data_IF_315793611159
#
_entry.id   IF_315793611159
#
_cell.length_a   1.000
_cell.length_b   1.000
_cell.length_c   1.000
_cell.angle_alpha   90.00
_cell.angle_beta   90.00
_cell.angle_gamma   90.00
#
_symmetry.space_group_name_H-M   'P 1'
#
loop_
_entity.id
_entity.type
_entity.pdbx_description
1 polymer ?
#
# COMPACT_ATOMS: atom_id res chain seq x y z
N UNK A 1 3.22 -41.01 10.13
CA UNK A 1 4.06 -40.53 9.09
C UNK A 1 4.04 -38.56 9.71
N UNK A 2 5.48 -38.43 10.32
CA UNK A 2 5.91 -37.47 10.76
C UNK A 2 5.74 -36.11 10.58
N UNK A 3 4.84 -34.69 11.30
CA UNK A 3 4.87 -33.43 10.57
C UNK A 3 6.26 -32.65 10.90
N UNK A 4 7.03 -33.49 11.60
CA UNK A 4 8.45 -32.98 12.33
C UNK A 4 9.45 -32.71 10.53
N UNK A 5 9.20 -33.59 9.97
CA UNK A 5 10.02 -33.97 8.52
C UNK A 5 9.94 -32.96 7.52
N UNK A 6 8.89 -32.13 7.63
CA UNK A 6 8.51 -31.15 6.50
C UNK A 6 8.79 -30.03 7.22
N UNK A 7 9.33 -29.55 8.44
CA UNK A 7 9.76 -28.09 8.90
C UNK A 7 11.30 -28.19 8.59
N UNK A 8 11.85 -28.88 8.81
CA UNK A 8 13.72 -28.87 7.95
C UNK A 8 13.74 -28.72 6.67
N UNK A 9 13.05 -29.25 5.66
CA UNK A 9 12.92 -29.00 4.21
C UNK A 9 12.38 -27.53 3.64
N UNK A 10 11.92 -26.45 4.47
CA UNK A 10 11.80 -25.27 4.03
C UNK A 10 13.43 -24.69 4.13
N UNK A 11 14.62 -24.79 3.47
CA UNK A 11 15.33 -23.78 3.01
C UNK A 11 15.12 -22.57 2.62
N UNK A 12 15.66 -21.72 4.18
CA UNK A 12 15.92 -20.60 4.62
C UNK A 12 16.20 -19.49 2.82
N UNK A 13 15.33 -19.74 2.24
CA UNK A 13 15.35 -19.01 0.76
C UNK A 13 15.00 -17.36 1.38
N UNK A 14 16.35 -16.89 1.21
CA UNK A 14 17.06 -14.96 1.56
C UNK A 14 15.87 -14.56 0.50
N UNK A 15 14.99 -14.03 1.12
CA UNK A 15 14.14 -13.17 0.78
C UNK A 15 14.92 -11.96 0.20
N UNK A 16 15.32 -12.25 -1.38
CA UNK A 16 16.60 -11.33 -2.18
C UNK A 16 14.95 -10.19 -2.39
N UNK A 17 16.67 -9.27 -3.02
CA UNK A 17 16.27 -7.64 -3.38
C UNK A 17 14.61 -7.98 -4.30
N UNK A 18 13.97 -7.15 -3.40
CA UNK A 18 12.31 -6.41 -4.37
C UNK A 18 12.35 -5.18 -4.79
N UNK A 19 11.54 -4.92 -5.95
CA UNK A 19 11.42 -4.04 -6.40
C UNK A 19 9.90 -3.75 -6.24
N UNK A 20 9.96 -2.48 -5.66
CA UNK A 20 8.60 -1.44 -5.36
C UNK A 20 8.22 -0.71 -6.47
N UNK A 21 7.08 -1.24 -7.17
CA UNK A 21 6.72 -0.08 -8.45
C UNK A 21 5.27 0.11 -8.19
N UNK A 22 5.04 1.13 -7.80
CA UNK A 22 3.71 1.92 -7.77
C UNK A 22 3.50 2.71 -8.69
N UNK A 23 2.02 3.00 -9.65
CA UNK A 23 2.24 3.52 -10.81
C UNK A 23 0.41 3.81 -10.66
N UNK A 24 -0.10 5.10 -11.31
CA UNK A 24 -1.58 4.82 -12.33
C UNK A 24 -1.73 4.78 -13.62
N UNK A 25 -2.76 3.88 -13.93
CA UNK A 25 -2.85 3.77 -15.37
C UNK A 25 -4.62 4.48 -15.07
N UNK A 26 -4.36 4.95 -16.83
CA UNK A 26 -6.00 5.35 -16.71
C UNK A 26 -6.20 5.08 -18.27
N UNK A 27 -7.67 5.64 -19.31
CA UNK A 27 -8.00 4.95 -20.79
C UNK A 27 -6.80 5.27 -21.49
N UNK A 28 -5.80 6.10 -21.38
CA UNK A 28 -4.73 6.21 -23.13
C UNK A 28 -3.80 5.37 -21.82
N UNK A 29 -3.32 4.63 -20.50
CA UNK A 29 -2.32 4.33 -20.51
C UNK A 29 -1.64 4.70 -18.99
N UNK A 30 -0.74 4.72 -18.29
CA UNK A 30 -0.44 5.13 -17.40
C UNK A 30 -0.32 6.84 -17.39
N UNK A 31 -0.56 6.96 -16.47
CA UNK A 31 -0.63 8.77 -15.73
C UNK A 31 0.97 9.41 -16.03
N UNK A 32 1.33 10.16 -17.04
CA UNK A 32 2.60 10.62 -16.81
C UNK A 32 2.93 11.32 -15.53
N UNK A 33 4.44 10.76 -15.16
CA UNK A 33 5.24 11.23 -14.21
C UNK A 33 4.68 10.85 -13.08
N UNK A 34 3.44 9.65 -12.89
CA UNK A 34 3.39 9.46 -11.78
C UNK A 34 3.72 7.91 -11.65
N UNK A 35 4.78 7.33 -12.35
CA UNK A 35 5.73 5.91 -11.98
C UNK A 35 6.68 6.18 -10.94
N UNK A 36 6.43 5.12 -9.74
CA UNK A 36 7.44 5.51 -8.89
C UNK A 36 8.36 4.17 -8.66
N UNK A 37 9.21 3.93 -8.86
CA UNK A 37 10.18 2.82 -8.69
C UNK A 37 11.38 2.66 -8.25
N UNK A 38 11.70 1.54 -6.92
CA UNK A 38 12.54 1.72 -5.89
C UNK A 38 12.67 0.52 -5.59
N UNK A 39 14.00 0.17 -5.06
CA UNK A 39 14.81 -1.11 -4.31
C UNK A 39 14.00 -1.21 -2.64
N UNK A 40 13.36 -2.54 -2.37
CA UNK A 40 12.58 -2.47 -0.84
C UNK A 40 14.00 -2.41 -0.34
N UNK A 41 14.39 -2.35 0.88
CA UNK A 41 15.27 -1.69 2.19
C UNK A 41 15.26 -3.68 2.59
N UNK A 42 16.55 -4.03 2.48
CA UNK A 42 17.02 -5.59 3.10
C UNK A 42 16.22 -5.64 4.50
N UNK A 43 16.16 -4.88 5.03
CA UNK A 43 15.51 -5.18 6.47
C UNK A 43 14.74 -5.88 6.67
N UNK A 44 14.56 -7.53 6.88
CA UNK A 44 13.81 -8.27 7.36
C UNK A 44 11.81 -8.54 6.86
N UNK A 45 12.11 -8.62 5.57
CA UNK A 45 10.95 -9.29 4.75
C UNK A 45 9.74 -9.00 5.00
N UNK A 46 9.21 -7.71 5.48
CA UNK A 46 8.15 -7.03 5.12
C UNK A 46 8.41 -5.91 3.86
N UNK A 47 7.75 -5.86 3.68
CA UNK A 47 7.62 -4.62 1.68
C UNK A 47 6.98 -3.64 2.49
N UNK A 48 6.22 -4.19 3.43
CA UNK A 48 5.23 -2.63 4.00
C UNK A 48 5.91 -1.96 4.70
N UNK A 49 6.93 -1.94 5.63
CA UNK A 49 7.64 -1.06 5.66
C UNK A 49 8.72 0.17 4.45
N UNK A 50 8.67 -0.62 3.54
CA UNK A 50 8.67 0.50 2.54
C UNK A 50 7.94 1.14 1.67
N UNK A 51 7.01 0.30 1.45
CA UNK A 51 5.54 1.86 0.93
C UNK A 51 4.47 1.48 1.85
N UNK A 52 4.47 2.23 2.61
CA UNK A 52 4.26 2.35 3.93
C UNK A 52 2.65 3.57 3.45
N UNK A 53 1.99 3.65 4.55
CA UNK A 53 0.49 5.14 4.31
C UNK A 53 1.23 6.54 3.97
N UNK A 54 2.80 6.58 4.92
CA UNK A 54 3.23 7.95 4.82
C UNK A 54 4.16 8.04 2.98
N UNK A 55 5.13 7.01 2.86
CA UNK A 55 5.06 7.04 1.32
C UNK A 55 4.23 7.01 0.28
N UNK A 56 3.23 6.23 0.08
CA UNK A 56 1.52 6.05 -0.37
C UNK A 56 1.59 7.56 -0.36
N UNK A 57 1.00 8.20 0.55
CA UNK A 57 0.71 9.38 0.76
C UNK A 57 1.42 10.52 -0.03
N UNK A 58 2.65 10.85 0.26
CA UNK A 58 3.55 11.47 -0.60
C UNK A 58 3.87 11.28 -1.90
N UNK A 59 3.82 9.67 -2.97
CA UNK A 59 3.64 9.80 -4.24
C UNK A 59 1.61 9.73 -4.28
N UNK A 60 1.26 10.29 -3.84
CA UNK A 60 -0.46 10.77 -4.29
C UNK A 60 -0.01 12.17 -4.44
N UNK A 61 0.25 13.01 -3.75
CA UNK A 61 0.23 14.29 -3.53
C UNK A 61 1.33 14.96 -4.19
N UNK A 62 2.23 14.35 -4.41
CA UNK A 62 3.46 15.30 -5.10
C UNK A 62 4.26 14.22 -6.44
N UNK A 63 3.13 12.97 -6.91
CA UNK A 63 3.21 12.23 -8.11
C UNK A 63 1.88 12.35 -8.79
N UNK A 64 0.92 11.77 -8.45
CA UNK A 64 -0.37 11.13 -8.79
C UNK A 64 -1.01 12.66 -9.28
N UNK A 65 -1.90 13.32 -8.15
CA UNK A 65 -2.71 14.38 -8.14
C UNK A 65 -2.22 15.86 -9.20
N UNK A 66 -0.28 15.64 -9.35
CA UNK A 66 0.20 16.85 -10.12
C UNK A 66 -0.14 16.56 -11.03
N UNK A 67 -0.20 15.47 -11.62
CA UNK A 67 -0.44 14.65 -13.55
C UNK A 67 -1.60 14.32 -13.47
N UNK A 68 -2.45 14.49 -12.83
CA UNK A 68 -3.98 13.78 -12.68
C UNK A 68 -4.83 14.85 -14.10
N UNK A 69 -5.66 14.74 -14.85
CA UNK A 69 -6.09 15.52 -15.61
C UNK A 69 -7.52 15.47 -14.77
N UNK A 70 -7.86 17.18 -15.35
CA UNK A 70 -8.65 17.71 -14.38
C UNK A 70 -9.98 16.89 -14.76
N UNK A 71 -10.91 17.13 -13.49
CA UNK A 71 -12.48 16.34 -13.60
C UNK A 71 -12.14 14.65 -13.79
N UNK A 72 -10.76 14.41 -13.45
CA UNK A 72 -10.41 12.95 -13.02
C UNK A 72 -11.26 12.02 -11.95
N UNK A 73 -11.56 10.98 -12.04
CA UNK A 73 -11.97 10.18 -10.94
C UNK A 73 -11.06 9.34 -10.75
N UNK A 74 -10.35 8.62 -9.05
CA UNK A 74 -9.87 7.81 -8.63
C UNK A 74 -10.31 6.41 -8.41
N UNK A 75 -9.77 5.32 -8.55
CA UNK A 75 -10.14 4.24 -8.24
C UNK A 75 -9.18 3.70 -7.64
N UNK A 76 -9.33 3.13 -6.16
CA UNK A 76 -8.17 2.81 -5.74
C UNK A 76 -8.55 1.37 -4.79
N UNK A 77 -8.09 0.19 -5.04
CA UNK A 77 -8.08 -0.95 -4.33
C UNK A 77 -7.66 -0.66 -2.23
N UNK A 78 -8.45 -1.27 -1.87
CA UNK A 78 -8.32 -1.17 -0.39
C UNK A 78 -7.40 -2.19 0.09
N UNK A 79 -5.99 -2.11 0.63
CA UNK A 79 -5.14 -2.00 0.78
C UNK A 79 -4.94 -1.51 2.44
N UNK A 80 -4.26 -2.64 3.44
CA UNK A 80 -4.17 -1.70 4.56
C UNK A 80 -3.26 -0.52 4.64
N UNK A 81 -2.57 -0.59 3.97
CA UNK A 81 -1.25 1.03 3.89
C UNK A 81 -2.06 2.31 3.06
N UNK A 82 -3.18 1.96 1.70
CA UNK A 82 -3.61 2.63 1.24
C UNK A 82 -4.37 3.98 2.04
N UNK A 83 -4.97 3.37 3.52
CA UNK A 83 -6.10 4.64 4.08
C UNK A 83 -5.61 4.48 5.40
N UNK A 84 -5.36 5.59 5.75
CA UNK A 84 -5.17 5.73 7.15
C UNK A 84 -6.23 6.82 7.89
N UNK A 85 -6.98 6.25 8.86
CA UNK A 85 -7.70 6.75 9.51
C UNK A 85 -7.81 7.70 10.53
N UNK A 86 -8.12 9.29 10.57
CA UNK A 86 -7.73 9.73 11.13
C UNK A 86 -8.51 10.06 12.70
N UNK A 87 -10.01 9.65 12.37
CA UNK A 87 -10.71 9.21 13.38
C UNK A 87 -11.11 7.69 13.55
N UNK A 88 -11.26 7.47 14.34
CA UNK A 88 -12.42 5.94 14.04
C UNK A 88 -13.49 5.98 13.81
N UNK A 89 -13.85 5.15 12.75
CA UNK A 89 -15.51 5.14 11.77
C UNK A 89 -16.38 4.61 13.58
N UNK A 90 -17.30 4.95 13.60
CA UNK A 90 -18.29 4.29 14.70
C UNK A 90 -18.38 3.61 14.59
N UNK A 91 -18.18 2.24 15.60
CA UNK A 91 -18.56 0.93 15.25
C UNK A 91 -20.11 0.65 16.44
N UNK A 92 -20.35 -0.74 16.07
CA UNK A 92 -21.44 -1.23 17.03
C UNK A 92 -21.41 -1.12 18.82
N UNK A 93 -20.19 -0.45 19.30
CA UNK A 93 -19.81 0.13 20.74
C UNK A 93 -19.47 1.47 20.68
N UNK A 94 -19.61 2.08 19.43
CA UNK A 94 -19.77 3.86 19.58
C UNK A 94 -20.67 4.32 20.23
N UNK A 95 -20.32 5.20 21.36
CA UNK A 95 -21.83 6.11 22.06
C UNK A 95 -22.31 6.79 20.75
N UNK A 96 -23.81 7.19 21.44
CA UNK A 96 -24.66 7.84 20.29
C UNK A 96 -24.26 9.12 19.58
N UNK A 97 -22.84 9.68 20.85
CA UNK A 97 -22.74 11.09 20.69
C UNK A 97 -21.51 11.15 19.37
N UNK A 98 -21.36 9.64 19.15
CA UNK A 98 -20.06 9.67 17.90
C UNK A 98 -20.68 9.59 16.62
N UNK A 99 -22.16 9.24 16.61
CA UNK A 99 -22.81 8.96 15.41
C UNK A 99 -23.58 10.13 14.47
N UNK A 100 -23.72 11.43 15.70
CA UNK A 100 -24.35 12.23 15.46
C UNK A 100 -23.94 13.92 15.09
N UNK A 101 -22.68 13.75 14.67
CA UNK A 101 -22.11 14.71 13.85
C UNK A 101 -21.91 14.10 12.15
#
# INVERSE_FOLDING_TARGET
>A
MDRWIYSRLQKNISKGSRLIIVHAGGEIGGVENALLVFKAGQKTGDYHNDMNAENYEKWIINKLLRNLPKNSIFVIDNAPYHNKLTTASPNSNSKKSVLIT
#
